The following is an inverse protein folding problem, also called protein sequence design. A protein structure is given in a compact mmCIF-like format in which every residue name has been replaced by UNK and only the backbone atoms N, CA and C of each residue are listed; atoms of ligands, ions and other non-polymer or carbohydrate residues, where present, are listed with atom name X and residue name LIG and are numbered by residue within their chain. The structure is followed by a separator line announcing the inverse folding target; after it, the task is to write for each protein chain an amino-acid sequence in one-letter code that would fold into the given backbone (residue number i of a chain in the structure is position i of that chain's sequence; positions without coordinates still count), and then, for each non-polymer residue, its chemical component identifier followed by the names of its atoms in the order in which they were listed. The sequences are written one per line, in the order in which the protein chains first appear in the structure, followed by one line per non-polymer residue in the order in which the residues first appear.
data_IF_879775796898
#
_entry.id   IF_879775796898
#
_cell.length_a   1.000
_cell.length_b   1.000
_cell.length_c   1.000
_cell.angle_alpha   90.00
_cell.angle_beta   90.00
_cell.angle_gamma   90.00
#
_symmetry.space_group_name_H-M   'P 1'
#
loop_
_entity.id
_entity.type
_entity.pdbx_description
1 polymer ?
#
# COMPACT_ATOMS: atom_id res chain seq x y z
N UNK A 1 12.67 66.62 -93.40
CA UNK A 1 13.36 67.82 -92.84
C UNK A 1 13.93 67.21 -91.42
N UNK A 2 15.32 66.87 -91.13
CA UNK A 2 16.01 65.69 -89.71
C UNK A 2 15.74 67.21 -88.25
N UNK A 3 16.25 66.83 -87.81
CA UNK A 3 17.00 67.30 -86.30
C UNK A 3 15.67 67.44 -85.17
N UNK A 4 16.16 67.71 -83.88
CA UNK A 4 17.18 67.03 -83.13
C UNK A 4 16.35 67.09 -81.68
N UNK A 5 17.19 65.85 -81.09
CA UNK A 5 17.96 65.75 -79.75
C UNK A 5 17.02 66.34 -78.66
N UNK A 6 16.51 65.57 -77.66
CA UNK A 6 17.48 64.56 -76.59
C UNK A 6 18.45 65.69 -75.88
N UNK A 7 18.22 65.24 -74.52
CA UNK A 7 18.22 64.61 -73.62
C UNK A 7 18.14 65.15 -71.91
N UNK A 8 17.79 64.21 -71.47
CA UNK A 8 18.17 64.45 -69.60
C UNK A 8 17.41 65.60 -68.70
N UNK A 9 17.18 65.51 -67.65
CA UNK A 9 17.67 64.24 -66.69
C UNK A 9 16.60 63.27 -65.45
N UNK A 10 16.99 62.56 -64.23
CA UNK A 10 16.65 61.96 -63.12
C UNK A 10 15.45 61.37 -63.45
N UNK A 11 16.13 60.00 -62.82
CA UNK A 11 16.21 59.42 -61.39
C UNK A 11 14.91 59.27 -60.50
N UNK A 12 14.13 58.57 -60.42
CA UNK A 12 13.63 57.86 -58.91
C UNK A 12 12.78 56.01 -59.31
N UNK A 13 13.69 55.07 -58.57
CA UNK A 13 13.14 53.73 -58.10
C UNK A 13 12.07 53.91 -57.21
N UNK A 14 11.08 52.82 -57.04
CA UNK A 14 11.53 51.35 -56.03
C UNK A 14 11.26 49.91 -56.64
N UNK A 15 12.46 48.97 -56.11
CA UNK A 15 12.02 47.16 -56.44
C UNK A 15 10.70 47.10 -55.74
N UNK A 16 10.65 45.69 -56.86
CA UNK A 16 9.82 44.46 -56.56
C UNK A 16 10.36 43.94 -56.02
N UNK A 17 9.95 43.33 -54.34
CA UNK A 17 10.34 41.88 -53.67
C UNK A 17 9.70 40.99 -54.35
N UNK A 18 10.23 40.26 -54.76
CA UNK A 18 9.86 38.60 -55.28
C UNK A 18 9.96 37.62 -54.41
N UNK A 19 8.55 37.49 -53.52
CA UNK A 19 8.45 36.55 -52.96
C UNK A 19 8.47 35.04 -53.17
N UNK A 20 9.19 34.22 -52.94
CA UNK A 20 9.34 32.68 -53.29
C UNK A 20 8.25 31.95 -52.58
N UNK A 21 7.01 30.96 -53.13
CA UNK A 21 5.87 30.22 -52.19
C UNK A 21 6.69 28.97 -52.26
N UNK A 22 6.92 29.15 -50.99
CA UNK A 22 7.67 27.63 -50.36
C UNK A 22 6.26 26.54 -49.87
N UNK A 23 5.84 25.64 -50.61
CA UNK A 23 5.04 24.97 -50.35
C UNK A 23 5.45 24.10 -49.08
N UNK A 24 4.96 24.05 -48.39
CA UNK A 24 4.80 23.23 -46.90
C UNK A 24 4.48 22.08 -46.94
N UNK A 25 4.56 20.56 -47.11
CA UNK A 25 3.93 19.60 -47.42
C UNK A 25 3.20 19.95 -45.69
N UNK A 26 1.84 19.97 -45.40
CA UNK A 26 1.10 19.37 -44.04
C UNK A 26 0.87 17.89 -44.43
N UNK A 27 2.01 17.33 -43.32
CA UNK A 27 2.10 15.83 -42.69
C UNK A 27 0.88 15.76 -41.66
N UNK A 28 -0.35 15.15 -41.61
CA UNK A 28 -1.53 14.91 -40.87
C UNK A 28 -0.82 14.09 -39.78
N UNK A 29 -0.29 14.74 -38.91
CA UNK A 29 0.20 14.14 -37.53
C UNK A 29 -1.44 13.79 -36.67
N UNK A 30 -1.27 12.31 -36.77
CA UNK A 30 -2.35 12.10 -36.07
C UNK A 30 -2.91 12.59 -34.82
N UNK A 31 -3.69 12.79 -34.72
CA UNK A 31 -4.56 13.33 -33.11
C UNK A 31 -4.79 12.40 -32.30
N UNK A 32 -3.49 11.20 -31.71
CA UNK A 32 -3.31 10.68 -30.87
C UNK A 32 -3.16 11.84 -29.42
N UNK A 33 -4.18 11.91 -28.94
CA UNK A 33 -5.00 12.02 -27.82
C UNK A 33 -3.86 11.55 -26.56
N UNK A 34 -2.29 11.82 -26.63
CA UNK A 34 -1.42 11.09 -25.69
C UNK A 34 -1.87 11.47 -24.53
N UNK A 35 -2.86 11.15 -23.82
CA UNK A 35 -3.08 11.71 -22.30
C UNK A 35 -1.54 11.63 -21.66
N UNK A 36 -1.00 12.77 -21.60
CA UNK A 36 -0.31 12.96 -20.52
C UNK A 36 -0.66 12.54 -19.29
N UNK A 37 -0.19 11.36 -19.01
CA UNK A 37 -0.07 10.92 -17.46
C UNK A 37 1.14 11.73 -17.12
N UNK A 38 0.48 12.26 -16.75
CA UNK A 38 1.68 13.36 -15.67
C UNK A 38 2.27 12.17 -14.48
N UNK A 39 3.31 11.51 -14.56
CA UNK A 39 4.18 11.21 -14.10
C UNK A 39 3.87 11.85 -12.85
N UNK A 40 3.10 11.54 -11.70
CA UNK A 40 2.26 12.06 -10.42
C UNK A 40 3.91 11.61 -10.02
N UNK A 41 4.99 12.76 -9.71
CA UNK A 41 6.47 12.75 -9.13
C UNK A 41 6.58 11.89 -7.96
N UNK A 42 6.90 10.78 -7.65
CA UNK A 42 6.66 9.74 -6.56
C UNK A 42 7.39 10.88 -5.33
N UNK A 43 6.03 10.76 -4.87
CA UNK A 43 7.14 12.12 -3.75
C UNK A 43 7.67 11.21 -2.51
N UNK A 44 8.75 11.39 -2.66
CA UNK A 44 9.60 11.10 -1.67
C UNK A 44 10.07 11.40 -0.20
N UNK A 45 8.82 11.11 0.88
CA UNK A 45 9.10 11.18 2.19
C UNK A 45 10.53 11.29 2.29
N UNK A 46 11.27 12.26 2.77
CA UNK A 46 12.72 12.29 3.73
C UNK A 46 12.72 11.34 4.68
N UNK A 47 12.81 9.83 4.52
CA UNK A 47 12.68 9.19 5.65
C UNK A 47 11.59 9.09 6.75
N UNK A 48 10.66 9.96 6.90
CA UNK A 48 9.81 10.65 8.08
C UNK A 48 8.23 10.43 7.71
N UNK A 49 8.02 8.32 7.18
CA UNK A 49 6.75 8.47 6.99
C UNK A 49 6.20 8.15 8.24
N UNK A 50 5.17 9.08 8.63
CA UNK A 50 4.67 8.63 9.93
C UNK A 50 3.17 8.11 10.15
N UNK A 51 2.75 8.59 9.01
CA UNK A 51 1.21 8.06 8.70
C UNK A 51 0.43 7.96 7.31
N UNK A 52 -0.55 7.72 6.81
CA UNK A 52 -1.05 7.63 5.56
C UNK A 52 -2.93 8.03 5.55
N UNK A 53 -3.24 8.89 4.83
CA UNK A 53 -4.44 8.90 4.40
C UNK A 53 -5.48 7.59 3.97
N UNK A 54 -6.57 7.22 5.05
CA UNK A 54 -6.85 6.32 4.83
C UNK A 54 -9.14 6.51 4.17
N UNK A 55 -9.14 7.55 3.88
CA UNK A 55 -10.02 7.87 3.72
C UNK A 55 -10.73 8.67 2.51
N UNK A 56 -11.29 8.75 1.50
CA UNK A 56 -12.17 9.95 0.40
C UNK A 56 -12.36 11.25 1.22
N UNK A 57 -11.76 12.41 0.67
CA UNK A 57 -12.44 13.52 1.16
C UNK A 57 -11.27 14.10 0.88
N UNK A 58 -10.23 13.84 1.32
CA UNK A 58 -9.19 15.30 0.86
C UNK A 58 -9.28 15.68 -0.85
N UNK A 59 -8.43 17.44 -0.99
CA UNK A 59 -8.80 17.79 -2.40
C UNK A 59 -7.55 17.22 -3.02
N UNK A 60 -6.22 16.81 -2.61
CA UNK A 60 -4.90 16.65 -3.59
C UNK A 60 -4.36 14.85 -2.72
N UNK A 61 -4.83 14.38 -1.46
CA UNK A 61 -4.33 13.45 -0.90
C UNK A 61 -5.42 12.17 -0.84
N UNK A 62 -5.28 11.62 -2.09
CA UNK A 62 -6.63 9.98 -2.13
C UNK A 62 -6.13 9.47 -0.96
N UNK A 63 -6.71 8.28 -0.85
CA UNK A 63 -6.54 7.34 -0.09
C UNK A 63 -5.58 6.45 -0.13
N UNK A 64 -4.12 6.04 0.63
CA UNK A 64 -3.38 5.60 0.43
C UNK A 64 -1.83 6.46 0.21
N UNK A 65 -2.12 7.74 0.23
CA UNK A 65 -0.77 8.77 0.57
C UNK A 65 -0.42 8.76 1.90
N UNK A 66 0.70 8.47 1.35
CA UNK A 66 1.92 8.83 2.46
C UNK A 66 1.84 10.09 2.80
N UNK A 67 2.03 10.42 4.31
CA UNK A 67 1.80 11.54 4.95
C UNK A 67 3.35 11.87 5.34
N UNK A 68 4.21 13.03 4.70
CA UNK A 68 5.15 13.04 4.97
C UNK A 68 4.97 14.62 5.75
N UNK A 69 6.12 14.66 6.51
CA UNK A 69 6.42 16.34 7.43
C UNK A 69 5.96 17.45 6.43
N UNK A 70 5.63 18.26 6.77
CA UNK A 70 4.61 19.37 6.06
C UNK A 70 3.55 19.31 5.11
N UNK A 71 3.07 18.11 4.85
CA UNK A 71 1.81 17.86 3.91
C UNK A 71 0.33 18.62 4.53
N UNK A 72 -0.04 19.55 3.58
CA UNK A 72 -1.87 19.57 4.06
C UNK A 72 -2.56 18.88 3.29
N UNK A 73 -3.34 18.55 4.19
CA UNK A 73 -4.28 18.14 4.19
C UNK A 73 -5.26 18.44 4.09
N UNK A 74 -6.29 18.73 2.96
CA UNK A 74 -7.15 20.04 2.71
C UNK A 74 -8.47 19.08 2.59
N UNK A 75 -9.22 18.97 3.84
CA UNK A 75 -11.22 18.28 3.61
C UNK A 75 -11.75 19.06 2.50
N UNK A 76 -12.39 18.33 1.70
CA UNK A 76 -13.02 19.01 0.82
C UNK A 76 -14.54 18.73 1.53
N UNK A 77 -15.04 20.30 0.91
CA UNK A 77 -16.48 20.25 1.79
C UNK A 77 -17.08 20.08 2.77
N UNK A 78 -16.27 20.14 3.63
CA UNK A 78 -16.75 20.08 5.16
C UNK A 78 -16.51 18.57 5.53
N UNK A 79 -15.99 17.81 4.38
CA UNK A 79 -15.50 16.56 4.95
C UNK A 79 -14.79 16.31 5.67
N UNK A 80 -14.87 14.82 6.01
CA UNK A 80 -13.25 14.70 6.85
C UNK A 80 -12.66 13.55 6.98
N UNK A 81 -11.01 13.73 6.57
CA UNK A 81 -9.96 13.33 6.28
C UNK A 81 -9.88 12.09 7.60
N UNK A 82 -9.51 11.09 7.27
CA UNK A 82 -9.05 9.70 8.26
C UNK A 82 -7.56 9.74 7.37
N UNK A 83 -6.72 9.82 8.72
CA UNK A 83 -5.47 9.28 9.21
C UNK A 83 -5.22 8.36 9.76
N UNK A 84 -4.14 7.35 9.44
CA UNK A 84 -3.64 6.20 10.15
C UNK A 84 -2.50 6.74 10.58
N UNK A 85 -2.19 6.94 11.83
CA UNK A 85 -0.84 6.79 12.20
C UNK A 85 0.15 5.26 12.69
N UNK A 86 1.03 5.59 12.22
CA UNK A 86 2.57 4.14 11.96
C UNK A 86 2.72 3.74 13.57
N UNK A 87 3.42 5.25 14.21
CA UNK A 87 3.48 4.70 15.63
C UNK A 87 2.61 4.12 16.83
N UNK A 88 1.15 4.55 16.79
CA UNK A 88 0.56 4.21 17.45
C UNK A 88 -0.59 3.73 17.29
N UNK A 89 -0.87 2.93 15.68
CA UNK A 89 -1.89 2.59 14.93
C UNK A 89 -3.13 3.16 15.08
N UNK A 90 -3.38 5.08 15.79
CA UNK A 90 -4.43 5.47 16.03
C UNK A 90 -4.74 5.52 14.64
N UNK A 91 -5.82 6.03 14.67
CA UNK A 91 -6.97 6.59 13.24
C UNK A 91 -7.08 8.34 13.80
N UNK A 92 -6.66 9.20 13.75
CA UNK A 92 -7.01 10.82 13.59
C UNK A 92 -7.98 11.10 12.36
N UNK A 93 -9.43 12.21 12.69
CA UNK A 93 -10.09 12.78 11.92
C UNK A 93 -10.00 14.26 11.77
N UNK A 94 -9.49 14.42 10.83
CA UNK A 94 -9.36 15.80 10.34
C UNK A 94 -10.47 16.50 9.57
N UNK A 95 -10.75 17.56 10.34
CA UNK A 95 -12.03 18.22 9.65
C UNK A 95 -11.89 19.66 8.95
N UNK A 96 -10.41 20.06 9.28
CA UNK A 96 -10.29 21.57 8.82
C UNK A 96 -8.62 21.09 8.04
N UNK A 97 -8.32 22.22 7.30
CA UNK A 97 -6.65 21.98 6.82
C UNK A 97 -5.56 22.29 8.02
N UNK A 98 -5.03 21.06 7.57
CA UNK A 98 -3.94 20.59 8.94
C UNK A 98 -2.14 20.25 7.94
N UNK A 99 -1.38 21.48 8.71
CA UNK A 99 0.12 20.66 7.80
C UNK A 99 0.35 19.81 8.73
N UNK A 100 0.77 18.40 7.99
CA UNK A 100 1.26 17.71 8.54
C UNK A 100 2.42 17.20 9.40
N UNK A 101 2.51 17.43 10.55
CA UNK A 101 3.55 17.04 11.02
C UNK A 101 3.82 15.58 12.12
N UNK A 102 4.67 15.24 12.34
CA UNK A 102 4.87 13.85 13.06
C UNK A 102 4.53 13.68 14.48
N UNK A 103 4.65 15.07 15.06
CA UNK A 103 3.73 15.02 16.19
C UNK A 103 2.43 14.98 16.56
N UNK A 104 1.60 15.35 15.53
CA UNK A 104 0.00 15.02 15.59
C UNK A 104 -0.19 13.48 15.16
N UNK A 105 1.09 12.54 14.84
CA UNK A 105 0.99 11.27 15.26
C UNK A 105 1.54 10.80 16.46
N UNK A 106 2.30 11.55 17.32
CA UNK A 106 2.49 11.50 18.64
C UNK A 106 1.39 11.99 19.89
N UNK A 107 0.83 10.70 20.12
CA UNK A 107 -0.38 10.68 21.40
C UNK A 107 0.54 10.95 22.74
N UNK A 108 0.31 12.28 23.32
CA UNK A 108 0.49 12.04 24.50
C UNK A 108 0.33 11.09 24.89
N UNK A 109 1.24 10.85 26.17
CA UNK A 109 1.49 9.85 27.08
C UNK A 109 -0.04 9.34 28.04
N UNK A 110 -0.64 8.26 27.55
CA UNK A 110 -1.21 7.17 27.95
C UNK A 110 0.02 6.13 28.26
N UNK A 111 0.02 6.62 28.95
CA UNK A 111 0.72 5.43 30.31
C UNK A 111 0.06 4.32 29.16
N UNK A 112 1.42 3.83 28.59
CA UNK A 112 1.00 2.16 27.98
C UNK A 112 0.78 1.50 29.31
N UNK A 113 -0.34 1.31 29.54
CA UNK A 113 -0.80 0.14 30.83
C UNK A 113 -0.81 -0.83 30.32
N UNK A 114 0.41 -1.67 30.47
CA UNK A 114 0.99 -3.17 30.26
C UNK A 114 -0.25 -3.92 31.12
N UNK A 115 -0.19 -4.73 29.93
CA UNK A 115 -1.47 -5.75 30.40
C UNK A 115 -0.51 -6.93 31.72
N UNK A 116 -1.18 -6.56 32.49
CA UNK A 116 -1.07 -7.41 33.76
C UNK A 116 -2.43 -8.18 34.21
N UNK A 117 -2.06 -9.49 34.89
CA UNK A 117 -2.76 -10.26 35.54
C UNK A 117 -4.50 -9.07 36.46
N UNK A 118 -4.21 -8.34 36.64
CA UNK A 118 -5.05 -7.39 37.57
C UNK A 118 -5.66 -6.56 36.75
N UNK A 119 -5.29 -5.58 35.26
CA UNK A 119 -6.14 -5.07 34.25
C UNK A 119 -6.32 -5.67 32.87
N UNK A 120 -6.33 -6.86 32.93
CA UNK A 120 -7.11 -7.71 31.59
C UNK A 120 -8.24 -7.24 31.22
N UNK A 121 -9.26 -6.69 32.02
CA UNK A 121 -10.25 -5.87 31.67
C UNK A 121 -10.51 -4.98 30.62
N UNK A 122 -9.01 -4.36 30.79
CA UNK A 122 -8.91 -2.93 30.71
C UNK A 122 -7.64 -2.94 29.15
N UNK A 123 -7.54 -3.69 29.19
CA UNK A 123 -6.62 -3.98 27.99
C UNK A 123 -7.13 -4.01 26.70
N UNK A 124 -6.65 -3.78 25.57
CA UNK A 124 -6.84 -4.32 24.56
C UNK A 124 -6.89 -5.80 24.12
N UNK A 125 -7.93 -6.20 24.86
CA UNK A 125 -8.34 -7.32 23.64
C UNK A 125 -8.21 -7.15 22.45
N UNK A 126 -7.06 -7.84 21.83
CA UNK A 126 -7.88 -7.89 20.42
C UNK A 126 -8.70 -8.95 20.38
N UNK A 127 -10.04 -8.65 19.91
CA UNK A 127 -10.92 -9.27 19.92
C UNK A 127 -10.85 -10.33 18.79
N UNK A 128 -10.61 -11.20 19.14
CA UNK A 128 -10.65 -12.35 17.78
C UNK A 128 -12.37 -12.06 17.83
N UNK A 129 -12.75 -11.34 17.20
CA UNK A 129 -13.68 -10.77 17.36
C UNK A 129 -14.81 -12.35 16.87
N UNK A 130 -15.66 -12.85 17.73
CA UNK A 130 -16.46 -13.69 17.77
C UNK A 130 -17.64 -13.64 16.21
N UNK A 131 -17.84 -12.25 16.02
CA UNK A 131 -18.30 -11.92 14.28
C UNK A 131 -17.37 -12.63 13.42
N UNK A 132 -18.48 -14.20 13.34
CA UNK A 132 -17.81 -14.43 11.92
C UNK A 132 -17.73 -13.54 10.63
N UNK A 133 -16.35 -13.39 10.50
CA UNK A 133 -16.68 -12.44 8.97
C UNK A 133 -16.42 -13.87 8.20
N UNK A 134 -17.10 -14.49 7.66
CA UNK A 134 -17.43 -15.99 7.05
C UNK A 134 -16.44 -15.65 5.55
N UNK A 135 -16.02 -14.40 5.15
CA UNK A 135 -15.20 -13.98 4.20
C UNK A 135 -14.30 -14.02 4.20
N UNK A 136 -13.45 -14.68 5.16
CA UNK A 136 -11.90 -14.48 5.72
C UNK A 136 -11.69 -15.14 6.36
N UNK A 137 -10.37 -15.99 5.90
CA UNK A 137 -10.10 -17.09 7.00
C UNK A 137 -9.34 -16.51 8.21
N UNK A 138 -9.43 -17.22 9.36
CA UNK A 138 -9.03 -16.25 10.55
C UNK A 138 -8.03 -17.99 11.30
N UNK A 139 -7.10 -17.92 11.48
CA UNK A 139 -5.81 -18.48 11.74
C UNK A 139 -6.38 -18.68 13.20
N UNK A 140 -6.68 -20.15 13.97
CA UNK A 140 -6.74 -20.18 15.47
C UNK A 140 -5.95 -20.91 16.17
N UNK A 141 -5.44 -21.92 15.21
CA UNK A 141 -3.88 -22.32 15.25
C UNK A 141 -2.74 -22.60 14.78
N UNK A 142 -1.16 -22.62 15.30
CA UNK A 142 -1.33 -22.39 16.89
C UNK A 142 -1.32 -20.99 17.55
N UNK A 143 -2.24 -21.17 19.03
CA UNK A 143 -2.73 -20.70 19.69
C UNK A 143 -2.23 -20.11 20.15
N UNK A 144 -1.70 -18.24 19.91
CA UNK A 144 -1.04 -16.83 20.40
C UNK A 144 0.37 -17.00 19.98
N UNK A 145 1.31 -16.44 19.93
CA UNK A 145 2.69 -15.87 19.23
C UNK A 145 3.85 -16.64 19.36
N UNK A 146 3.95 -17.63 20.04
CA UNK A 146 4.66 -18.69 21.19
C UNK A 146 4.77 -20.17 21.52
N UNK A 147 5.25 -20.88 20.47
CA UNK A 147 5.07 -22.05 20.31
C UNK A 147 6.13 -22.94 21.05
N UNK A 148 5.90 -24.33 21.05
CA UNK A 148 7.31 -24.96 21.59
C UNK A 148 7.40 -26.61 20.69
N UNK A 149 6.16 -26.01 19.82
CA UNK A 149 6.02 -27.43 18.73
C UNK A 149 6.79 -27.00 17.46
N UNK A 150 7.68 -27.71 16.80
CA UNK A 150 8.48 -27.50 15.94
C UNK A 150 7.65 -27.58 14.67
N UNK A 151 6.64 -28.47 14.54
CA UNK A 151 5.78 -29.00 13.71
C UNK A 151 4.09 -28.86 14.25
N UNK A 152 3.84 -27.64 14.58
CA UNK A 152 2.58 -27.29 14.85
C UNK A 152 1.27 -27.86 13.84
N UNK A 153 -0.37 -28.07 14.79
CA UNK A 153 -1.08 -28.30 13.79
C UNK A 153 -1.74 -26.71 13.51
N UNK A 154 -1.70 -26.46 12.08
CA UNK A 154 -2.83 -25.05 11.52
C UNK A 154 -4.04 -25.22 11.08
N UNK A 155 -4.59 -24.75 11.91
CA UNK A 155 -6.27 -24.66 11.43
C UNK A 155 -6.30 -23.18 11.70
N UNK A 156 -7.96 -22.76 10.89
CA UNK A 156 -8.59 -21.71 10.83
C UNK A 156 -9.98 -21.69 10.47
N UNK A 157 -11.05 -20.99 10.81
CA UNK A 157 -12.11 -21.14 10.72
C UNK A 157 -12.39 -21.32 8.65
N UNK A 158 -13.44 -21.76 8.59
CA UNK A 158 -13.86 -22.13 6.94
C UNK A 158 -14.30 -20.36 6.75
N UNK A 159 -14.19 -21.28 5.51
CA UNK A 159 -14.93 -19.28 4.96
C UNK A 159 -16.03 -19.65 3.62
N UNK A 160 -17.12 -19.31 4.01
CA UNK A 160 -18.03 -19.59 2.96
C UNK A 160 -17.82 -19.17 1.28
N UNK A 161 -18.27 -20.49 0.63
CA UNK A 161 -17.85 -20.45 -1.12
C UNK A 161 -16.17 -20.85 -1.28
N UNK A 162 -15.49 -20.92 -0.12
CA UNK A 162 -13.94 -21.72 -0.48
C UNK A 162 -14.31 -23.31 -0.64
N UNK A 163 -13.53 -23.83 -1.58
CA UNK A 163 -13.28 -25.35 -1.75
C UNK A 163 -11.88 -25.56 -1.77
N UNK A 164 -10.93 -24.61 -1.08
CA UNK A 164 -9.57 -25.19 -0.79
C UNK A 164 -9.29 -24.08 -0.45
N UNK A 165 -7.84 -24.98 0.32
CA UNK A 165 -7.28 -23.54 1.33
C UNK A 165 -5.72 -23.94 0.85
N UNK A 166 -5.24 -22.58 0.25
CA UNK A 166 -3.24 -23.00 0.41
C UNK A 166 -2.75 -22.04 1.89
N UNK A 167 -2.05 -23.18 1.95
CA UNK A 167 -1.16 -22.56 3.64
C UNK A 167 0.20 -22.31 3.18
N UNK A 168 0.93 -21.13 2.95
CA UNK A 168 1.97 -20.71 3.25
C UNK A 168 2.40 -20.96 4.57
N UNK A 169 4.00 -21.54 4.83
CA UNK A 169 4.83 -21.22 6.20
C UNK A 169 6.25 -20.93 5.53
N UNK A 170 6.94 -19.62 5.82
CA UNK A 170 7.74 -18.94 5.64
C UNK A 170 8.83 -18.43 6.68
N UNK A 171 10.00 -18.84 6.72
CA UNK A 171 10.74 -17.82 7.87
C UNK A 171 12.35 -19.03 7.64
N UNK A 172 13.31 -17.98 8.52
CA UNK A 172 15.07 -18.69 8.78
C UNK A 172 14.89 -20.87 8.30
N UNK A 173 14.67 -20.04 6.34
CA UNK A 173 15.46 -21.55 5.79
C UNK A 173 14.36 -22.43 4.82
N UNK A 174 12.94 -22.30 6.21
CA UNK A 174 11.82 -23.15 5.72
C UNK A 174 10.84 -22.04 4.88
N UNK A 175 10.54 -22.44 3.88
CA UNK A 175 9.56 -22.11 2.70
C UNK A 175 9.02 -23.27 2.25
N UNK A 176 7.30 -23.18 2.37
CA UNK A 176 6.90 -23.93 1.57
C UNK A 176 5.37 -24.12 1.40
N UNK A 177 4.27 -24.59 0.68
CA UNK A 177 3.26 -24.43 0.44
C UNK A 177 2.57 -25.66 0.03
N UNK A 178 1.24 -25.59 0.52
CA UNK A 178 0.40 -26.90 0.51
C UNK A 178 -1.13 -26.00 0.55
N UNK A 179 -1.78 -27.60 -0.58
CA UNK A 179 -3.41 -27.11 -0.81
C UNK A 179 -3.78 -27.84 -0.23
N UNK A 180 -5.00 -27.58 0.90
CA UNK A 180 -6.18 -28.43 1.80
C UNK A 180 -7.52 -28.30 1.51
N UNK A 181 -8.37 -29.08 1.45
CA UNK A 181 -9.40 -29.00 1.42
C UNK A 181 -10.38 -28.46 2.71
N UNK A 182 -9.63 -28.96 3.79
CA UNK A 182 -9.79 -29.40 4.94
C UNK A 182 -9.74 -27.97 5.82
N UNK A 183 -9.89 -27.29 6.89
CA UNK A 183 -9.84 -26.04 7.40
C UNK A 183 -8.58 -26.64 8.89
N UNK A 184 -8.05 -27.49 8.36
CA UNK A 184 -6.99 -27.86 9.14
C UNK A 184 -5.68 -28.52 8.76
N UNK A 185 -4.76 -28.33 9.04
CA UNK A 185 -3.43 -28.80 8.78
C UNK A 185 -2.18 -29.53 9.45
N UNK A 186 -2.17 -30.92 9.78
CA UNK A 186 -1.20 -31.37 10.43
C UNK A 186 0.02 -31.34 9.53
N UNK A 187 1.29 -30.89 10.31
CA UNK A 187 2.19 -30.01 9.62
C UNK A 187 2.77 -31.16 8.86
N UNK A 188 3.12 -31.22 7.52
CA UNK A 188 3.55 -32.05 6.75
C UNK A 188 4.94 -32.35 6.93
N UNK A 189 5.06 -33.96 6.90
CA UNK A 189 6.22 -34.71 7.70
C UNK A 189 7.04 -34.60 6.52
N UNK A 190 7.06 -34.73 5.51
CA UNK A 190 8.07 -34.28 4.08
C UNK A 190 8.47 -33.13 4.01
N UNK A 191 7.59 -32.14 4.78
CA UNK A 191 8.23 -30.56 4.92
C UNK A 191 9.66 -30.12 5.99
N UNK A 192 10.84 -29.32 5.96
CA UNK A 192 10.92 -29.35 6.57
C UNK A 192 10.49 -28.53 8.10
N UNK A 193 11.21 -28.93 8.91
CA UNK A 193 10.16 -28.59 10.92
C UNK A 193 11.09 -26.85 10.52
N UNK A 194 10.21 -26.53 11.64
CA UNK A 194 10.26 -25.00 12.34
C UNK A 194 11.93 -25.06 13.16
N UNK A 195 12.75 -24.16 13.20
CA UNK A 195 13.39 -24.27 14.01
C UNK A 195 13.51 -23.47 15.29
N UNK A 196 13.56 -23.98 17.02
CA UNK A 196 13.62 -23.17 18.24
C UNK A 196 14.49 -21.89 17.88
N UNK A 197 13.90 -21.10 18.41
CA UNK A 197 14.30 -19.57 18.75
C UNK A 197 14.27 -18.66 17.70
N UNK A 198 13.30 -18.73 16.70
CA UNK A 198 13.03 -18.17 15.27
C UNK A 198 11.67 -18.38 15.21
N UNK A 199 11.41 -16.72 14.40
CA UNK A 199 10.05 -16.28 13.62
C UNK A 199 9.41 -16.93 12.75
N UNK A 200 8.43 -17.08 12.47
CA UNK A 200 7.91 -17.79 11.24
C UNK A 200 6.32 -16.96 10.78
N UNK A 201 5.86 -17.01 9.58
CA UNK A 201 5.07 -16.51 8.99
C UNK A 201 3.97 -17.70 8.60
N UNK A 202 2.57 -17.80 8.68
CA UNK A 202 1.69 -19.03 8.68
C UNK A 202 0.93 -17.80 7.85
N UNK A 203 0.56 -17.94 6.27
CA UNK A 203 -0.52 -17.38 5.62
C UNK A 203 -1.54 -18.59 5.47
N UNK A 204 -2.77 -18.56 5.68
CA UNK A 204 -3.84 -19.27 5.07
C UNK A 204 -4.99 -18.55 4.03
N UNK A 205 -5.06 -18.98 2.74
CA UNK A 205 -5.32 -18.09 1.53
C UNK A 205 -6.74 -19.24 0.85
N UNK A 206 -7.66 -18.47 1.44
CA UNK A 206 -9.28 -19.47 0.70
C UNK A 206 -9.50 -19.32 -0.68
N UNK A 207 -9.63 -20.14 -0.79
CA UNK A 207 -9.86 -20.07 -2.59
C UNK A 207 -11.27 -20.78 -2.75
N UNK A 208 -11.64 -20.14 -4.23
CA UNK A 208 -12.93 -21.21 -5.27
C UNK A 208 -12.31 -21.71 -6.32
N UNK A 209 -11.85 -22.70 -6.96
CA UNK A 209 -11.17 -22.99 -7.76
C UNK A 209 -9.95 -22.76 -7.85
N UNK A 210 -9.84 -21.57 -9.06
CA UNK A 210 -8.07 -21.00 -8.83
C UNK A 210 -8.03 -19.49 -8.25
N UNK A 211 -9.46 -19.12 -7.79
CA UNK A 211 -9.72 -17.99 -7.37
C UNK A 211 -9.43 -17.55 -6.06
N UNK A 212 -8.85 -16.53 -5.90
CA UNK A 212 -8.53 -15.99 -4.55
C UNK A 212 -9.92 -15.43 -3.61
N UNK A 213 -10.02 -15.87 -2.85
CA UNK A 213 -11.42 -15.00 -1.68
C UNK A 213 -10.53 -13.96 -1.26
N UNK A 214 -10.03 -14.74 0.12
CA UNK A 214 -8.98 -13.70 1.29
C UNK A 214 -7.82 -14.84 1.98
N UNK A 215 -7.61 -13.86 2.85
CA UNK A 215 -6.05 -14.64 3.61
C UNK A 215 -6.16 -14.08 4.67
N UNK A 216 -5.99 -15.14 6.13
CA UNK A 216 -5.34 -14.13 6.85
C UNK A 216 -3.94 -14.42 7.01
N UNK A 217 -3.12 -13.92 8.35
CA UNK A 217 -1.61 -14.19 8.44
C UNK A 217 -1.53 -14.17 9.77
N UNK A 218 -0.25 -15.11 10.06
CA UNK A 218 -0.51 -15.18 11.63
C UNK A 218 1.79 -15.24 12.08
N UNK A 219 1.68 -14.54 12.80
CA UNK A 219 3.18 -14.76 13.22
C UNK A 219 3.20 -15.30 14.67
N UNK A 220 4.27 -16.80 14.21
CA UNK A 220 4.62 -17.67 15.70
C UNK A 220 5.86 -17.51 15.82
N UNK A 221 6.10 -17.42 17.28
CA UNK A 221 7.95 -17.78 17.28
C UNK A 221 7.74 -18.95 18.39
N UNK A 222 8.71 -19.92 17.77
CA UNK A 222 9.55 -21.19 18.23
C UNK A 222 10.22 -20.83 19.61
N UNK A 223 9.57 -21.11 20.56
CA UNK A 223 10.53 -20.66 21.54
C UNK A 223 11.82 -21.70 21.49
N UNK A 224 12.88 -21.16 22.34
CA UNK A 224 14.36 -21.56 22.55
C UNK A 224 14.10 -23.21 23.44
N UNK A 225 14.51 -24.10 22.52
CA UNK A 225 15.04 -25.15 23.62
C UNK A 225 15.64 -25.04 24.62
N UNK A 226 15.17 -24.87 26.24
CA UNK A 226 15.74 -25.16 27.64
C UNK A 226 16.83 -25.50 27.47
N UNK A 227 18.10 -25.33 27.47
CA UNK A 227 19.13 -26.35 27.99
C UNK A 227 18.80 -25.97 29.45
N UNK A 228 18.34 -26.36 30.66
CA UNK A 228 18.48 -26.69 31.29
C UNK A 228 19.67 -27.33 32.28
N UNK A 229 21.11 -26.88 32.19
CA UNK A 229 21.45 -27.97 33.05
C UNK A 229 21.54 -26.96 34.44
N UNK A 230 21.14 -27.74 35.18
CA UNK A 230 20.95 -27.78 36.96
C UNK A 230 22.15 -28.40 37.70
#
# INVERSE_FOLDING_TARGET
MQFLLNRSNRDYKPQVAVFTLILAVLSLDSNSIGGRTQAVAMRECDRSKSGRVVSEGDLYLPPGSQLCTGDQINPSNGSTVKVLCYLNRNFLSLKHSTIFNPEICASLKDEVKRCSVENVDKCLRRFKSPNHNYYKPKVISPYGNSILNTRPVISWYPVAGADRYTVIVEGNDVKWRTEVKNATLLYPKDQRQLKYGNAYTITVIANKGNSYINDDTTVVNVLPQYSGQF
#
